data_IF_492014266671
#
_entry.id   IF_492014266671
#
_cell.length_a   1.000
_cell.length_b   1.000
_cell.length_c   1.000
_cell.angle_alpha   90.00
_cell.angle_beta   90.00
_cell.angle_gamma   90.00
#
_symmetry.space_group_name_H-M   'P 1'
#
loop_
_entity.id
_entity.type
_entity.pdbx_description
1 polymer ?
#
# COMPACT_ATOMS: atom_id res chain seq x y z
N UNK A 1 -1.10 10.76 11.53
CA UNK A 1 -1.36 10.62 9.84
C UNK A 1 -1.14 9.27 10.10
N UNK A 2 -2.24 8.90 9.82
CA UNK A 2 -2.53 7.57 9.83
C UNK A 2 -1.72 6.71 8.70
N UNK A 3 -0.98 5.80 9.14
CA UNK A 3 0.17 5.04 8.35
C UNK A 3 -0.49 4.29 7.62
N UNK A 4 -0.44 4.16 6.00
CA UNK A 4 -1.45 3.86 5.38
C UNK A 4 -0.64 2.15 4.94
N UNK A 5 -1.33 1.03 5.07
CA UNK A 5 -1.40 -0.17 5.32
C UNK A 5 -2.05 -1.05 4.43
N UNK A 6 -1.55 -0.92 2.81
CA UNK A 6 -2.93 -1.64 1.65
C UNK A 6 -2.07 -3.10 2.22
N UNK A 7 -3.19 -3.97 1.85
CA UNK A 7 -2.85 -5.48 1.81
C UNK A 7 -4.14 -5.84 0.98
N UNK A 8 -3.83 -7.41 0.21
CA UNK A 8 -5.15 -7.76 -0.06
C UNK A 8 -5.37 -9.36 0.84
N UNK A 9 -6.49 -9.15 1.38
CA UNK A 9 -7.57 -10.02 2.25
C UNK A 9 -7.83 -11.15 1.41
N UNK A 10 -7.97 -12.17 1.43
CA UNK A 10 -8.37 -13.51 0.80
C UNK A 10 -9.86 -14.14 2.07
N UNK A 11 -10.41 -14.38 1.24
CA UNK A 11 -11.94 -14.90 1.66
C UNK A 11 -12.75 -16.20 0.57
N UNK A 12 -13.12 -17.20 2.03
CA UNK A 12 -13.90 -18.06 0.65
C UNK A 12 -15.00 -17.76 0.80
N UNK A 13 -16.13 -17.75 0.00
CA UNK A 13 -17.17 -17.29 -0.14
C UNK A 13 -18.45 -18.61 -0.93
N UNK A 14 -19.51 -19.54 -0.61
CA UNK A 14 -20.26 -19.88 -0.81
C UNK A 14 -20.87 -19.03 -2.53
N UNK A 15 -21.04 -19.84 -3.47
CA UNK A 15 -21.19 -19.36 -4.77
C UNK A 15 -22.53 -20.82 -5.41
N UNK A 16 -23.38 -19.56 -6.60
CA UNK A 16 -24.04 -20.94 -6.81
C UNK A 16 -23.83 -22.24 -7.50
N UNK A 17 -22.30 -21.99 -8.00
CA UNK A 17 -21.66 -22.78 -8.52
C UNK A 17 -20.46 -23.76 -7.63
N UNK A 18 -20.88 -23.62 -6.46
CA UNK A 18 -20.01 -23.93 -5.63
C UNK A 18 -19.14 -23.31 -4.39
N UNK A 19 -17.44 -23.49 -4.10
CA UNK A 19 -16.92 -22.73 -3.31
C UNK A 19 -16.10 -21.69 -4.29
N UNK A 20 -15.79 -20.91 -3.77
CA UNK A 20 -14.91 -19.40 -4.54
C UNK A 20 -14.37 -18.94 -3.91
N UNK A 21 -12.85 -18.88 -3.87
CA UNK A 21 -11.90 -17.35 -3.27
C UNK A 21 -12.01 -16.12 -3.52
N UNK A 22 -12.51 -15.51 -2.84
CA UNK A 22 -12.48 -13.84 -2.90
C UNK A 22 -11.73 -13.21 -2.65
N UNK A 23 -11.08 -12.05 -3.64
CA UNK A 23 -9.64 -11.45 -2.55
C UNK A 23 -10.58 -9.72 -2.34
N UNK A 24 -9.72 -8.97 -1.76
CA UNK A 24 -10.55 -7.56 -1.55
C UNK A 24 -8.96 -6.82 -0.89
N UNK A 25 -9.10 -5.20 -1.23
CA UNK A 25 -7.90 -4.77 -0.69
C UNK A 25 -9.07 -4.00 0.61
N UNK A 26 -7.30 -4.10 1.26
CA UNK A 26 -7.73 -3.84 2.69
C UNK A 26 -6.60 -2.55 2.95
N UNK A 27 -6.92 -1.39 3.70
CA UNK A 27 -6.14 -0.10 4.02
C UNK A 27 -6.15 0.28 5.52
N UNK A 28 -5.45 0.20 6.45
CA UNK A 28 -5.33 1.19 7.58
C UNK A 28 -5.76 2.64 7.24
N UNK A 29 -5.70 3.13 6.50
CA UNK A 29 -6.91 4.39 6.41
C UNK A 29 -8.38 4.29 6.26
N UNK A 30 -8.99 3.19 6.18
CA UNK A 30 -10.33 2.47 6.41
C UNK A 30 -10.58 2.38 4.76
N UNK A 31 -9.67 2.59 3.80
CA UNK A 31 -10.18 1.90 2.43
C UNK A 31 -10.67 0.53 2.54
N UNK A 32 -11.91 -0.08 1.94
CA UNK A 32 -12.25 -1.35 1.91
C UNK A 32 -12.18 -1.32 0.06
N UNK A 33 -11.68 -2.07 -0.83
CA UNK A 33 -11.82 -2.43 -1.87
C UNK A 33 -13.11 -3.08 -2.65
N UNK A 34 -13.28 -3.13 -3.46
CA UNK A 34 -14.36 -4.46 -4.64
C UNK A 34 -13.57 -5.80 -4.40
N UNK A 35 -14.96 -6.84 -4.43
CA UNK A 35 -14.53 -8.21 -4.42
C UNK A 35 -13.91 -8.49 -5.93
N UNK A 36 -13.27 -8.63 -5.93
CA UNK A 36 -12.24 -9.86 -7.11
C UNK A 36 -12.36 -11.14 -6.90
N UNK A 37 -12.97 -11.86 -7.70
CA UNK A 37 -12.32 -13.05 -7.73
C UNK A 37 -11.13 -13.94 -8.48
N UNK A 38 -10.21 -12.63 -9.07
CA UNK A 38 -9.02 -13.10 -9.39
C UNK A 38 -7.83 -11.93 -8.37
N UNK A 39 -7.03 -12.75 -7.93
CA UNK A 39 -6.14 -12.14 -7.05
C UNK A 39 -5.39 -10.98 -8.07
N UNK A 40 -4.93 -11.25 -9.20
CA UNK A 40 -4.02 -10.51 -9.66
C UNK A 40 -4.87 -9.05 -9.65
N UNK A 41 -6.13 -8.56 -10.01
CA UNK A 41 -7.02 -7.68 -9.72
C UNK A 41 -7.09 -7.13 -8.86
N UNK A 42 -7.25 -7.84 -7.61
CA UNK A 42 -7.20 -7.12 -6.03
C UNK A 42 -5.41 -6.65 -6.24
N UNK A 43 -4.54 -7.06 -6.01
CA UNK A 43 -3.12 -6.32 -6.56
C UNK A 43 -3.27 -4.89 -7.60
N UNK A 44 -3.99 -5.14 -8.18
CA UNK A 44 -3.97 -3.64 -9.17
C UNK A 44 -4.57 -2.82 -8.28
N UNK A 45 -5.68 -3.20 -7.93
CA UNK A 45 -6.44 -2.06 -7.03
C UNK A 45 -5.61 -1.92 -6.00
N UNK A 46 -4.56 -2.55 -5.35
CA UNK A 46 -3.99 -2.18 -4.34
C UNK A 46 -2.69 -1.03 -4.68
N UNK A 47 -2.29 -1.65 -5.89
CA UNK A 47 -1.43 -0.46 -6.99
C UNK A 47 -2.05 0.72 -7.07
N UNK A 48 -2.73 0.42 -7.74
CA UNK A 48 -3.90 1.89 -7.85
C UNK A 48 -3.81 3.11 -6.31
N UNK A 49 -3.86 2.50 -5.52
CA UNK A 49 -4.19 2.74 -3.83
C UNK A 49 -3.07 3.47 -3.47
N UNK A 50 -1.83 2.36 -3.54
CA UNK A 50 -0.61 2.97 -3.41
C UNK A 50 -0.39 4.25 -4.24
N UNK A 51 -0.33 4.05 -5.53
CA UNK A 51 -0.54 5.46 -6.35
C UNK A 51 -0.94 6.61 -5.74
N UNK A 52 -2.38 6.60 -5.78
CA UNK A 52 -3.21 7.34 -4.95
C UNK A 52 -2.70 8.06 -3.58
N UNK A 53 -1.97 7.48 -2.93
CA UNK A 53 -1.35 7.83 -2.09
C UNK A 53 -0.01 8.49 -1.88
N UNK A 54 0.39 8.14 -2.93
CA UNK A 54 1.72 8.29 -3.21
C UNK A 54 2.40 9.95 -3.31
N UNK A 55 3.00 10.39 -2.20
CA UNK A 55 3.32 12.14 -2.38
C UNK A 55 4.51 12.24 -3.76
N UNK A 56 3.42 13.37 -3.87
CA UNK A 56 3.66 14.19 -5.55
C UNK A 56 5.36 13.83 -5.72
N UNK A 57 6.03 14.08 -6.55
CA UNK A 57 7.39 14.08 -7.10
C UNK A 57 8.61 15.05 -6.22
N UNK A 58 7.50 15.89 -6.55
CA UNK A 58 8.56 17.53 -6.17
C UNK A 58 7.44 17.60 -4.87
N UNK A 59 7.18 17.19 -4.07
CA UNK A 59 6.85 17.06 -2.30
C UNK A 59 7.78 15.70 -1.67
N UNK A 60 8.30 14.68 -2.76
CA UNK A 60 8.84 14.04 -1.96
C UNK A 60 10.67 14.15 -1.13
N UNK A 61 10.61 13.80 -0.35
CA UNK A 61 11.96 13.74 -0.02
C UNK A 61 13.61 13.31 -0.64
N UNK A 62 14.13 14.21 -0.78
CA UNK A 62 14.93 13.98 -1.62
C UNK A 62 16.28 13.51 -0.80
N UNK A 63 16.21 13.80 -0.29
CA UNK A 63 17.52 13.93 1.16
C UNK A 63 17.04 13.40 2.38
N UNK A 64 16.60 12.07 2.45
CA UNK A 64 16.08 11.15 3.82
C UNK A 64 17.37 11.06 4.70
N UNK A 65 18.68 11.44 4.30
CA UNK A 65 19.92 11.36 5.44
C UNK A 65 20.21 12.27 6.08
N UNK A 66 19.64 13.49 4.85
CA UNK A 66 20.25 14.43 5.78
C UNK A 66 19.05 14.75 6.86
N UNK A 67 17.74 14.22 6.91
CA UNK A 67 17.26 14.15 8.31
C UNK A 67 17.28 13.90 9.70
N UNK A 68 17.76 14.74 10.42
CA UNK A 68 18.36 14.39 12.04
C UNK A 68 17.16 13.60 12.79
N UNK A 69 16.43 12.39 11.52
CA UNK A 69 15.87 11.49 12.73
C UNK A 69 16.95 10.43 13.28
N UNK A 70 16.65 10.13 14.54
CA UNK A 70 17.45 9.34 15.19
C UNK A 70 17.43 7.96 14.20
N UNK A 71 18.55 7.34 14.27
CA UNK A 71 18.72 5.67 13.93
C UNK A 71 17.83 4.72 13.70
N UNK A 72 16.78 5.02 14.30
CA UNK A 72 15.74 4.13 14.92
C UNK A 72 14.25 5.20 14.50
N UNK A 73 14.12 6.40 14.07
CA UNK A 73 13.46 7.30 14.02
C UNK A 73 13.35 7.24 12.81
N UNK A 74 11.97 7.30 12.15
CA UNK A 74 11.35 6.89 10.97
C UNK A 74 11.08 8.78 10.44
N UNK A 75 11.19 9.52 9.32
CA UNK A 75 10.93 10.55 9.09
C UNK A 75 9.53 10.70 8.88
N UNK A 76 8.52 11.34 9.41
CA UNK A 76 7.30 10.58 8.86
C UNK A 76 6.83 11.68 7.40
N UNK A 77 7.61 12.24 6.99
CA UNK A 77 7.47 12.07 5.23
C UNK A 77 8.31 11.17 4.65
N UNK A 78 9.51 10.51 4.87
CA UNK A 78 10.23 9.12 3.93
C UNK A 78 9.28 8.07 4.29
N UNK A 79 8.75 7.76 5.50
CA UNK A 79 8.44 7.14 6.17
C UNK A 79 6.84 6.07 5.10
N UNK A 80 6.23 6.82 5.04
CA UNK A 80 5.21 6.87 3.91
C UNK A 80 5.52 6.75 2.62
N UNK A 81 6.71 7.12 1.87
CA UNK A 81 7.08 7.72 0.66
C UNK A 81 7.45 6.05 0.31
N UNK A 82 6.49 5.45 -0.60
CA UNK A 82 7.64 4.33 -1.29
C UNK A 82 9.25 4.48 -1.76
N UNK A 83 9.63 3.49 -1.38
CA UNK A 83 10.93 3.54 -1.98
C UNK A 83 11.60 4.56 -3.58
N UNK A 84 11.65 5.34 -3.71
CA UNK A 84 11.96 5.88 -5.30
C UNK A 84 12.90 4.62 -5.82
N UNK A 85 12.45 4.72 -7.15
CA UNK A 85 13.19 3.70 -7.91
C UNK A 85 14.44 4.04 -8.06
N UNK A 86 15.52 2.77 -7.36
CA UNK A 86 16.92 2.55 -7.49
C UNK A 86 17.47 3.04 -6.37
N UNK A 87 16.66 3.36 -5.23
CA UNK A 87 17.08 3.58 -3.93
C UNK A 87 16.87 2.30 -2.64
N UNK A 88 16.89 1.31 -3.26
CA UNK A 88 16.79 0.28 -2.23
C UNK A 88 17.56 0.47 -1.00
N UNK A 89 16.55 0.89 0.17
CA UNK A 89 17.09 0.44 1.33
C UNK A 89 17.10 -0.96 2.00
N UNK A 90 18.66 -1.35 1.82
CA UNK A 90 19.35 -1.91 2.23
C UNK A 90 19.38 -2.40 4.07
#
# INVERSE_FOLDING_TARGET
MSQHRPHVCRQVEETPQGTAAIYRLSCSCGLVGDVRYARRVAEQDKAAHLMDITVPLDQRCTRPREHGARPWDTCPLCAGQLALPGWDVA
#
